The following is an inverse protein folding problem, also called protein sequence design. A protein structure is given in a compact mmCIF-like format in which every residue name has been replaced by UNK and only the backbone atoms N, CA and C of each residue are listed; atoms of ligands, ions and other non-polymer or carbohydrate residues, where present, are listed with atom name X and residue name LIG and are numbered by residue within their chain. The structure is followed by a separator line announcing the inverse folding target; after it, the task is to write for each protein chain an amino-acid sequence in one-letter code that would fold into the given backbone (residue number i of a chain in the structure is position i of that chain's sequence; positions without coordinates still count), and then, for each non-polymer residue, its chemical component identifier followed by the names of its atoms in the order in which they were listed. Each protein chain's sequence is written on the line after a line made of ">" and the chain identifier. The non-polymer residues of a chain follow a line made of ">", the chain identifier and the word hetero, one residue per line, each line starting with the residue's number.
data_IF_862520802189
#
_entry.id   IF_862520802189
#
_cell.length_a   1.000
_cell.length_b   1.000
_cell.length_c   1.000
_cell.angle_alpha   90.00
_cell.angle_beta   90.00
_cell.angle_gamma   90.00
#
_symmetry.space_group_name_H-M   'P 1'
#
loop_
_entity.id
_entity.type
_entity.pdbx_description
1 polymer ?
#
# COMPACT_ATOMS: atom_id res chain seq x y z
N UNK A 1 -16.96 52.53 51.69
CA UNK A 1 -17.81 51.54 52.42
C UNK A 1 -18.78 51.66 52.13
N UNK A 2 -19.21 49.71 51.10
CA UNK A 2 -20.27 49.36 50.70
C UNK A 2 -21.09 49.92 49.83
N UNK A 3 -21.43 49.73 48.89
CA UNK A 3 -22.17 48.15 47.96
C UNK A 3 -22.60 48.02 46.51
N UNK A 4 -22.57 47.10 46.17
CA UNK A 4 -22.84 46.03 44.83
C UNK A 4 -24.27 47.23 44.63
N UNK A 5 -24.75 47.14 42.97
CA UNK A 5 -25.89 46.30 42.46
C UNK A 5 -25.53 46.60 41.03
N UNK A 6 -25.71 45.18 40.11
CA UNK A 6 -25.53 44.97 39.05
C UNK A 6 -26.68 45.54 38.15
N UNK A 7 -25.73 45.47 36.59
CA UNK A 7 -26.11 44.95 35.39
C UNK A 7 -27.68 45.08 34.87
N UNK A 8 -27.42 45.66 33.48
CA UNK A 8 -28.68 45.80 32.41
C UNK A 8 -27.88 45.34 31.57
N UNK A 9 -27.37 44.55 30.48
CA UNK A 9 -27.01 44.28 29.09
C UNK A 9 -27.65 44.59 28.45
N UNK A 10 -27.37 45.60 27.48
CA UNK A 10 -27.36 45.55 25.86
C UNK A 10 -26.29 45.47 25.35
N UNK A 11 -25.50 44.71 24.73
CA UNK A 11 -24.62 44.71 23.57
C UNK A 11 -25.06 44.13 22.65
N UNK A 12 -25.40 45.03 21.43
CA UNK A 12 -26.20 44.51 19.90
C UNK A 12 -24.96 44.35 19.34
N UNK A 13 -25.28 43.15 18.55
CA UNK A 13 -24.39 42.54 17.44
C UNK A 13 -23.69 43.28 16.84
N UNK A 14 -22.40 42.50 16.37
CA UNK A 14 -21.43 42.07 15.40
C UNK A 14 -20.64 40.89 15.78
N UNK A 15 -21.50 39.86 15.46
CA UNK A 15 -20.88 38.80 15.14
C UNK A 15 -20.99 38.69 13.73
N UNK A 16 -19.88 38.86 12.96
CA UNK A 16 -19.30 38.89 11.46
C UNK A 16 -19.08 37.53 11.55
N UNK A 17 -19.68 36.76 11.10
CA UNK A 17 -18.79 35.25 10.97
C UNK A 17 -18.09 34.64 9.84
N UNK A 18 -16.71 34.75 9.86
CA UNK A 18 -15.28 34.95 8.96
C UNK A 18 -15.70 33.08 8.41
N UNK A 19 -16.71 32.86 7.86
CA UNK A 19 -16.59 31.35 7.04
C UNK A 19 -15.50 31.45 6.76
N UNK A 20 -14.77 30.87 7.18
CA UNK A 20 -13.05 30.24 6.96
C UNK A 20 -13.62 29.38 6.02
N UNK A 21 -13.57 29.36 4.73
CA UNK A 21 -13.83 27.75 3.83
C UNK A 21 -12.13 27.11 4.04
N UNK A 22 -12.49 26.13 5.07
CA UNK A 22 -11.73 25.08 5.15
C UNK A 22 -11.85 24.29 3.65
N UNK A 23 -11.23 24.86 2.92
CA UNK A 23 -11.21 23.39 1.90
C UNK A 23 -10.52 22.43 2.28
N UNK A 24 -11.22 21.09 1.96
CA UNK A 24 -10.83 19.84 2.27
C UNK A 24 -9.41 19.75 1.55
N UNK A 25 -8.66 19.56 2.88
CA UNK A 25 -6.84 19.25 2.34
C UNK A 25 -7.12 17.42 1.70
N UNK A 26 -7.62 17.54 0.28
CA UNK A 26 -7.06 16.78 -0.83
C UNK A 26 -6.07 16.26 -0.42
N UNK A 27 -5.75 14.91 0.04
CA UNK A 27 -4.21 14.02 -0.50
C UNK A 27 -4.04 14.40 -1.59
N UNK A 28 -2.50 14.90 -1.35
CA UNK A 28 -2.17 15.32 -2.36
C UNK A 28 -0.48 14.30 -2.40
N UNK A 29 -1.03 13.24 -3.32
CA UNK A 29 0.02 12.47 -3.70
C UNK A 29 0.90 13.59 -4.27
N UNK A 30 2.54 13.53 -4.13
CA UNK A 30 3.17 14.18 -4.96
C UNK A 30 4.17 13.45 -5.93
N UNK A 31 4.57 13.59 -7.20
CA UNK A 31 5.28 13.08 -7.70
C UNK A 31 6.70 13.42 -7.98
N UNK A 32 7.63 12.80 -8.05
CA UNK A 32 8.99 13.13 -7.77
C UNK A 32 9.68 11.87 -8.98
N UNK A 33 10.87 13.28 -9.95
CA UNK A 33 11.61 12.65 -10.49
C UNK A 33 12.85 13.09 -10.26
N UNK A 34 13.92 12.11 -10.03
CA UNK A 34 15.10 12.61 -9.06
C UNK A 34 16.42 11.91 -10.68
N UNK A 35 17.03 12.72 -10.71
CA UNK A 35 18.36 12.73 -11.43
C UNK A 35 19.90 12.42 -10.87
N UNK A 36 20.50 11.31 -11.04
CA UNK A 36 21.75 10.98 -10.14
C UNK A 36 22.30 11.17 -10.92
N UNK A 37 23.76 12.07 -10.10
CA UNK A 37 24.84 12.04 -10.90
C UNK A 37 25.22 10.46 -11.61
N UNK A 38 25.31 10.34 -13.01
CA UNK A 38 26.20 9.20 -14.17
C UNK A 38 26.97 8.24 -13.18
N UNK A 39 26.97 7.05 -13.56
CA UNK A 39 28.59 6.35 -12.97
C UNK A 39 28.29 6.09 -11.53
N UNK A 40 27.03 6.24 -10.77
CA UNK A 40 27.05 5.82 -8.99
C UNK A 40 26.30 4.94 -9.05
N UNK A 41 25.99 3.87 -7.86
CA UNK A 41 25.72 2.14 -7.85
C UNK A 41 23.73 2.53 -8.06
N UNK A 42 23.18 3.69 -7.40
CA UNK A 42 22.16 4.15 -7.37
C UNK A 42 21.09 3.96 -8.64
N UNK A 43 22.12 4.01 -9.95
CA UNK A 43 21.27 4.63 -11.48
C UNK A 43 21.27 5.69 -11.42
N UNK A 44 20.79 6.34 -12.81
CA UNK A 44 20.86 7.58 -13.36
C UNK A 44 19.79 8.06 -13.13
N UNK A 45 18.75 7.74 -12.68
CA UNK A 45 17.70 8.08 -12.27
C UNK A 45 16.48 7.43 -10.87
N UNK A 46 15.91 8.04 -10.15
CA UNK A 46 14.85 7.61 -9.26
C UNK A 46 13.48 8.51 -9.64
N UNK A 47 12.78 7.67 -9.48
CA UNK A 47 11.24 8.34 -9.62
C UNK A 47 10.14 7.29 -8.77
N UNK A 48 9.51 8.20 -8.02
CA UNK A 48 8.72 8.08 -7.06
C UNK A 48 7.77 8.92 -6.25
N UNK A 49 6.75 8.37 -5.88
CA UNK A 49 4.97 8.95 -5.30
C UNK A 49 5.56 9.17 -4.16
N UNK A 50 5.13 10.36 -3.47
CA UNK A 50 4.87 10.18 -2.02
C UNK A 50 3.57 10.70 -1.50
N UNK A 51 3.08 10.31 -0.64
CA UNK A 51 1.88 10.88 -0.23
C UNK A 51 1.31 10.83 1.57
N UNK A 52 1.47 11.93 1.30
CA UNK A 52 2.02 12.56 3.16
C UNK A 52 1.33 12.19 4.19
N UNK A 53 -0.18 11.92 3.52
CA UNK A 53 -1.20 11.78 4.74
C UNK A 53 -0.95 10.44 5.13
N UNK A 54 -0.47 9.38 4.43
CA UNK A 54 -0.06 8.12 4.82
C UNK A 54 1.16 7.53 5.08
N UNK A 55 1.95 9.04 4.63
CA UNK A 55 3.39 8.74 4.37
C UNK A 55 4.25 7.73 3.65
N UNK A 56 3.41 7.27 2.89
CA UNK A 56 3.95 6.20 2.02
C UNK A 56 4.66 6.44 0.33
N UNK A 57 5.68 5.85 0.52
CA UNK A 57 6.32 5.97 -1.10
C UNK A 57 5.84 5.07 -1.94
N UNK A 58 5.71 5.23 -3.32
CA UNK A 58 5.35 4.22 -4.12
C UNK A 58 6.86 4.49 -5.20
N UNK A 59 7.77 3.74 -5.74
CA UNK A 59 8.85 3.84 -6.37
C UNK A 59 8.30 3.57 -7.66
N UNK A 60 8.44 4.58 -8.53
CA UNK A 60 7.99 4.09 -10.26
C UNK A 60 8.87 3.42 -10.58
N UNK A 61 8.64 1.70 -11.43
CA UNK A 61 9.95 1.15 -12.18
C UNK A 61 10.51 2.41 -13.28
N UNK A 62 11.67 1.47 -13.84
CA UNK A 62 12.73 2.56 -14.52
C UNK A 62 13.00 1.69 -15.70
N UNK A 63 12.16 2.10 -16.75
CA UNK A 63 11.98 1.22 -18.03
C UNK A 63 13.61 1.41 -18.20
N UNK A 64 14.44 0.20 -18.22
CA UNK A 64 15.56 0.19 -19.01
C UNK A 64 17.11 -0.05 -18.02
N UNK A 65 16.61 0.27 -16.73
CA UNK A 65 17.88 -0.38 -15.94
C UNK A 65 17.39 -1.42 -14.63
N UNK A 66 18.15 -1.97 -13.63
CA UNK A 66 17.79 -3.03 -12.91
C UNK A 66 16.88 -2.99 -11.94
N UNK A 67 16.13 -3.14 -11.97
CA UNK A 67 15.44 -3.07 -10.56
C UNK A 67 14.18 -5.35 -11.05
N UNK A 68 15.62 -5.93 -10.61
CA UNK A 68 15.39 -7.42 -10.56
C UNK A 68 14.95 -7.97 -9.25
N UNK A 69 14.69 -7.21 -8.44
CA UNK A 69 14.85 -8.28 -6.83
C UNK A 69 13.91 -7.24 -6.15
N UNK A 70 13.50 -8.04 -5.32
CA UNK A 70 12.82 -8.44 -3.68
C UNK A 70 12.93 -6.77 -3.39
N UNK A 71 12.31 -5.43 -3.75
CA UNK A 71 12.20 -4.66 -3.13
C UNK A 71 11.80 -4.28 -1.48
N UNK A 72 11.92 -4.23 -0.60
CA UNK A 72 11.22 -3.79 0.75
C UNK A 72 11.30 -2.45 0.91
N UNK A 73 10.58 -1.43 0.88
CA UNK A 73 10.27 -0.03 1.30
C UNK A 73 10.58 0.05 3.17
N UNK A 74 11.08 0.43 3.19
CA UNK A 74 11.94 0.55 4.99
C UNK A 74 11.18 1.66 5.00
N UNK A 75 11.68 2.50 6.29
CA UNK A 75 10.81 3.73 7.08
C UNK A 75 10.66 4.71 6.20
N UNK A 76 9.58 4.89 5.87
CA UNK A 76 9.49 6.73 5.71
C UNK A 76 9.53 7.53 6.64
N UNK A 77 9.55 8.78 6.71
CA UNK A 77 9.76 9.60 7.69
C UNK A 77 9.69 10.98 7.22
N UNK A 78 8.56 12.02 7.14
CA UNK A 78 9.22 13.17 7.08
C UNK A 78 9.25 14.29 8.04
N UNK A 79 10.14 14.54 8.12
CA UNK A 79 10.25 15.93 9.46
C UNK A 79 10.84 16.73 8.93
N UNK A 80 10.16 18.13 8.98
CA UNK A 80 10.23 19.48 8.43
C UNK A 80 9.97 19.50 7.11
N UNK A 81 11.03 20.19 6.24
CA UNK A 81 11.22 20.36 4.94
C UNK A 81 11.76 18.89 4.18
N UNK A 82 12.05 17.83 4.79
CA UNK A 82 13.57 16.86 4.86
C UNK A 82 12.17 15.28 4.64
N UNK A 83 12.13 15.03 3.62
CA UNK A 83 11.64 13.22 3.31
C UNK A 83 12.86 12.49 3.36
N UNK A 84 12.90 11.53 4.50
CA UNK A 84 13.79 11.08 4.22
C UNK A 84 12.93 9.16 4.30
N UNK A 85 13.49 8.26 3.47
CA UNK A 85 13.25 6.73 3.01
C UNK A 85 14.05 5.93 2.55
N UNK A 86 14.31 5.00 2.79
CA UNK A 86 15.17 3.66 2.35
C UNK A 86 14.54 2.32 1.79
N UNK A 87 15.30 1.75 1.19
CA UNK A 87 15.09 0.71 0.78
C UNK A 87 15.92 -0.10 0.84
N UNK A 88 15.45 -1.53 1.36
CA UNK A 88 16.48 -1.89 1.32
C UNK A 88 16.94 -3.38 -0.01
N UNK A 89 17.63 -4.20 0.54
CA UNK A 89 17.51 -5.13 -0.96
C UNK A 89 18.25 -6.81 0.43
N UNK A 90 17.32 -7.78 0.08
CA UNK A 90 17.47 -8.69 0.50
C UNK A 90 18.03 -9.89 -0.03
N UNK A 91 18.74 -10.73 0.48
CA UNK A 91 19.88 -12.17 -0.05
C UNK A 91 19.85 -12.61 0.92
N UNK A 92 18.91 -14.19 0.79
CA UNK A 92 19.49 -15.60 1.60
C UNK A 92 18.85 -14.93 3.40
N UNK A 93 17.57 -13.85 3.06
CA UNK A 93 16.81 -13.86 4.73
C UNK A 93 17.80 -12.67 5.18
N UNK A 94 18.76 -12.13 4.74
CA UNK A 94 19.41 -10.79 5.72
C UNK A 94 19.09 -9.84 4.59
N UNK A 95 19.19 -8.48 4.91
CA UNK A 95 19.37 -6.72 4.44
C UNK A 95 20.98 -7.04 3.83
N UNK A 96 21.40 -7.41 2.71
CA UNK A 96 22.91 -7.13 1.81
C UNK A 96 23.32 -5.76 1.23
N UNK A 97 22.12 -5.02 1.46
CA UNK A 97 22.48 -3.49 1.37
C UNK A 97 21.07 -2.95 1.31
N UNK A 98 21.40 -1.58 2.09
CA UNK A 98 20.61 -0.82 2.39
C UNK A 98 20.80 0.97 1.65
N UNK A 99 19.50 1.06 0.93
CA UNK A 99 19.84 2.21 0.58
C UNK A 99 19.08 3.47 1.12
N UNK A 100 19.51 4.66 1.62
CA UNK A 100 18.66 5.29 2.19
C UNK A 100 18.78 6.84 1.55
N UNK A 101 17.55 7.86 1.15
CA UNK A 101 17.53 8.57 0.78
C UNK A 101 16.98 9.58 1.47
N UNK A 102 17.61 11.35 1.26
CA UNK A 102 16.75 11.95 1.90
C UNK A 102 16.61 13.26 0.72
N UNK A 103 15.29 13.55 0.39
CA UNK A 103 14.82 15.09 -0.35
C UNK A 103 14.42 16.03 0.52
N UNK A 104 15.21 16.65 0.43
CA UNK A 104 15.03 17.84 0.84
C UNK A 104 14.15 19.12 0.00
N UNK A 105 12.97 18.74 0.40
CA UNK A 105 11.48 19.99 -0.41
C UNK A 105 12.46 21.57 -0.77
N UNK A 106 12.94 22.15 -0.19
CA UNK A 106 12.79 23.20 -0.27
C UNK A 106 14.23 23.45 -1.90
N UNK A 107 15.26 22.89 -1.43
CA UNK A 107 15.88 22.75 -2.53
C UNK A 107 15.95 21.95 -3.65
N UNK A 108 14.92 20.75 -3.50
CA UNK A 108 14.55 19.38 -4.22
C UNK A 108 15.74 19.09 -4.70
N UNK A 109 16.85 18.98 -3.73
CA UNK A 109 17.89 17.68 -3.68
C UNK A 109 18.01 16.58 -2.75
N UNK A 110 18.51 15.42 -3.73
CA UNK A 110 18.20 14.35 -3.12
C UNK A 110 19.52 13.83 -2.76
N UNK A 111 20.22 13.49 -1.19
CA UNK A 111 21.06 12.73 -1.00
C UNK A 111 20.80 11.02 -1.23
N UNK A 112 21.82 10.38 -1.39
CA UNK A 112 21.21 9.05 -1.54
C UNK A 112 22.43 8.49 -0.90
N UNK A 113 22.37 7.38 0.17
CA UNK A 113 23.55 6.62 0.79
C UNK A 113 23.59 4.75 0.59
N UNK A 114 24.22 3.94 0.39
CA UNK A 114 24.17 2.87 0.57
C UNK A 114 25.44 2.33 1.63
N UNK A 115 24.66 1.11 2.44
CA UNK A 115 24.91 0.86 3.28
C UNK A 115 25.43 -0.83 2.87
N UNK A 116 25.77 -1.26 3.27
CA UNK A 116 26.54 -3.37 2.76
C UNK A 116 26.16 -3.59 3.87
N UNK A 117 26.08 -4.78 4.55
CA UNK A 117 26.12 -5.68 5.36
C UNK A 117 26.09 -6.85 4.77
N UNK A 118 26.66 -7.77 6.18
CA UNK A 118 27.16 -9.57 6.14
C UNK A 118 25.59 -10.34 6.41
N UNK A 119 26.00 -11.49 6.67
CA UNK A 119 24.28 -12.24 6.97
C UNK A 119 24.37 -12.49 8.06
N UNK A 120 25.52 -11.94 9.13
CA UNK A 120 25.12 -11.39 10.66
C UNK A 120 25.22 -10.13 10.57
N UNK A 121 24.34 -9.57 9.82
CA UNK A 121 23.88 -8.03 10.49
C UNK A 121 24.66 -7.41 10.67
N UNK A 122 26.24 -7.70 10.43
CA UNK A 122 27.33 -6.40 10.71
C UNK A 122 27.71 -5.75 9.54
N UNK A 123 27.95 -4.37 9.60
CA UNK A 123 27.41 -3.29 8.71
C UNK A 123 29.51 -3.83 8.10
N UNK A 124 29.35 -4.19 6.90
CA UNK A 124 30.44 -4.52 6.56
C UNK A 124 31.19 -3.07 5.65
N UNK A 125 30.36 -2.08 4.64
CA UNK A 125 31.15 -1.18 4.41
C UNK A 125 29.74 -0.40 4.17
N UNK A 126 30.54 1.10 4.33
CA UNK A 126 29.54 2.15 3.84
C UNK A 126 29.83 2.47 2.48
N UNK A 127 29.06 2.08 1.51
CA UNK A 127 29.18 2.75 -0.22
C UNK A 127 29.16 4.22 -0.04
N UNK A 128 28.85 3.70 -1.39
CA UNK A 128 29.13 5.69 -1.79
C UNK A 128 27.54 6.34 -1.83
N UNK A 129 28.32 8.31 -1.42
CA UNK A 129 27.15 8.69 -1.39
C UNK A 129 26.85 9.21 -2.28
N UNK A 130 25.36 9.83 -2.81
CA UNK A 130 25.53 10.36 -4.31
C UNK A 130 24.39 11.62 -3.95
N UNK A 131 24.68 12.52 -4.50
CA UNK A 131 23.67 13.61 -4.51
C UNK A 131 22.71 13.71 -6.15
N UNK A 132 21.32 13.89 -6.00
CA UNK A 132 20.46 13.97 -6.90
C UNK A 132 19.51 15.10 -6.91
N UNK A 133 19.24 15.40 -8.03
CA UNK A 133 18.24 16.67 -8.26
C UNK A 133 16.83 16.16 -8.78
N UNK A 134 15.90 16.44 -8.05
CA UNK A 134 14.15 16.53 -8.05
C UNK A 134 13.66 17.60 -8.76
N UNK A 135 12.62 16.83 -9.34
CA UNK A 135 11.86 17.55 -9.75
C UNK A 135 10.20 17.17 -9.42
N UNK A 136 9.48 18.37 -8.61
CA UNK A 136 8.14 17.63 -8.39
C UNK A 136 7.10 17.47 -9.68
N UNK A 137 6.85 15.93 -10.42
CA UNK A 137 6.04 16.25 -11.44
C UNK A 137 4.80 17.08 -11.67
N UNK A 138 4.14 17.37 -10.41
CA UNK A 138 3.03 18.13 -10.16
C UNK A 138 3.11 19.48 -10.26
N UNK A 139 4.45 20.27 -10.23
CA UNK A 139 5.02 21.58 -10.14
C UNK A 139 4.18 22.17 -11.20
N UNK A 140 3.69 23.31 -11.09
CA UNK A 140 3.01 24.22 -12.46
C UNK A 140 4.21 24.37 -13.58
N UNK A 141 3.97 23.94 -14.66
CA UNK A 141 4.53 24.04 -15.99
C UNK A 141 4.08 25.47 -16.32
N UNK A 142 5.29 26.05 -16.59
CA UNK A 142 5.27 27.38 -17.42
C UNK A 142 4.44 26.92 -19.08
N UNK A 143 3.10 27.31 -19.35
CA UNK A 143 2.05 27.10 -19.85
C UNK A 143 3.46 26.33 -21.60
N UNK A 144 3.07 25.79 -21.49
CA UNK A 144 3.26 24.70 -22.55
C UNK A 144 1.77 23.66 -23.18
N UNK A 145 1.74 23.56 -24.29
CA UNK A 145 0.77 23.15 -24.95
C UNK A 145 0.17 21.60 -24.75
N UNK A 146 -1.04 20.93 -24.56
CA UNK A 146 -0.69 20.18 -24.16
C UNK A 146 -0.84 18.85 -25.28
N UNK A 147 -0.40 17.54 -24.67
CA UNK A 147 -0.59 16.33 -25.75
C UNK A 147 -1.63 15.73 -24.83
N UNK A 148 -1.95 14.91 -25.99
CA UNK A 148 -3.34 13.97 -25.35
C UNK A 148 -3.33 13.25 -24.23
N UNK A 149 -4.55 12.91 -23.53
CA UNK A 149 -4.84 12.46 -22.25
C UNK A 149 -5.07 10.50 -23.03
N UNK A 150 -4.27 9.95 -22.94
CA UNK A 150 -4.05 8.52 -22.67
C UNK A 150 -2.46 8.17 -21.96
N UNK A 151 -3.38 7.75 -20.63
CA UNK A 151 -2.45 7.27 -19.67
C UNK A 151 -2.78 6.79 -18.45
N UNK A 152 -4.30 5.68 -18.86
CA UNK A 152 -4.72 5.14 -17.87
C UNK A 152 -3.91 4.14 -17.06
N UNK A 153 -3.22 4.55 -15.94
CA UNK A 153 -2.90 3.66 -15.05
C UNK A 153 -4.14 3.02 -14.32
N UNK A 154 -4.77 2.28 -14.98
CA UNK A 154 -5.83 1.73 -14.10
C UNK A 154 -5.08 0.66 -13.12
N UNK A 155 -5.63 0.99 -11.90
CA UNK A 155 -5.89 0.24 -10.69
C UNK A 155 -6.59 -1.26 -11.13
N UNK A 156 -5.98 -1.89 -11.44
CA UNK A 156 -7.15 -3.85 -11.69
C UNK A 156 -8.06 -4.14 -11.58
N UNK A 157 -9.37 -4.05 -12.27
CA UNK A 157 -10.56 -4.58 -11.29
C UNK A 157 -10.38 -5.81 -11.06
N UNK A 158 -10.93 -6.13 -9.82
CA UNK A 158 -11.46 -7.42 -9.74
C UNK A 158 -11.87 -8.36 -10.73
N UNK A 159 -11.27 -9.51 -11.31
CA UNK A 159 -11.36 -10.59 -12.13
C UNK A 159 -12.54 -11.80 -11.16
N UNK A 160 -13.43 -11.85 -11.55
CA UNK A 160 -14.09 -13.55 -11.21
C UNK A 160 -14.29 -14.48 -11.82
N UNK A 161 -13.57 -15.55 -11.50
CA UNK A 161 -13.75 -16.85 -12.27
C UNK A 161 -14.55 -18.09 -12.06
N UNK A 162 -15.54 -18.71 -11.94
CA UNK A 162 -16.14 -19.77 -11.78
C UNK A 162 -16.13 -20.93 -12.67
N UNK A 163 -15.72 -22.01 -11.85
CA UNK A 163 -15.68 -23.21 -12.88
C UNK A 163 -15.24 -24.46 -11.81
N UNK A 164 -14.99 -25.58 -12.38
CA UNK A 164 -15.40 -26.68 -11.54
C UNK A 164 -13.51 -27.47 -11.14
N UNK A 165 -13.22 -27.89 -9.75
CA UNK A 165 -11.97 -28.32 -9.93
C UNK A 165 -11.85 -29.65 -10.36
N UNK A 166 -10.31 -30.62 -9.86
CA UNK A 166 -10.78 -31.62 -10.53
C UNK A 166 -11.30 -32.88 -9.83
N UNK A 167 -11.68 -32.18 -8.76
CA UNK A 167 -13.05 -33.58 -7.57
C UNK A 167 -14.79 -33.03 -8.29
N UNK A 168 -14.65 -32.38 -9.61
CA UNK A 168 -15.84 -31.97 -10.20
C UNK A 168 -16.54 -30.73 -9.08
N UNK A 169 -16.19 -30.45 -8.32
CA UNK A 169 -16.60 -29.30 -7.20
C UNK A 169 -16.61 -27.90 -8.22
N UNK A 170 -17.98 -27.25 -7.56
CA UNK A 170 -17.77 -26.02 -8.38
C UNK A 170 -17.36 -24.93 -7.27
N UNK A 171 -16.09 -24.10 -7.59
CA UNK A 171 -15.45 -23.14 -7.25
C UNK A 171 -15.51 -21.76 -7.63
N UNK A 172 -15.26 -20.46 -6.91
CA UNK A 172 -15.38 -19.35 -7.08
C UNK A 172 -13.93 -18.96 -6.78
N UNK A 173 -12.59 -18.29 -7.91
CA UNK A 173 -12.00 -17.48 -7.18
C UNK A 173 -11.81 -15.74 -7.82
N UNK A 174 -11.74 -14.42 -7.15
CA UNK A 174 -11.79 -13.50 -7.53
C UNK A 174 -10.36 -13.00 -6.75
N UNK A 175 -9.57 -12.41 -8.03
CA UNK A 175 -8.35 -12.03 -8.30
C UNK A 175 -7.70 -10.32 -8.62
N UNK A 176 -7.53 -10.30 -8.00
CA UNK A 176 -6.84 -8.03 -8.09
C UNK A 176 -5.48 -8.27 -8.48
N UNK A 177 -4.78 -7.53 -9.02
CA UNK A 177 -3.41 -7.36 -9.36
C UNK A 177 -2.93 -5.89 -9.08
N UNK A 178 -1.67 -5.96 -8.55
CA UNK A 178 -1.28 -4.39 -8.56
C UNK A 178 0.74 -4.49 -8.65
N UNK A 179 1.26 -4.22 -9.95
CA UNK A 179 2.21 -4.55 -10.69
C UNK A 179 2.67 -5.94 -10.52
N UNK A 180 3.74 -6.45 -9.75
CA UNK A 180 4.02 -7.91 -9.50
C UNK A 180 3.39 -8.71 -8.08
N UNK A 181 2.59 -7.98 -7.39
CA UNK A 181 1.61 -8.80 -6.61
C UNK A 181 0.59 -8.87 -6.87
N UNK A 182 -0.55 -10.18 -5.99
CA UNK A 182 -1.70 -10.23 -6.51
C UNK A 182 -2.55 -10.51 -5.17
N UNK A 183 -3.53 -10.22 -4.81
CA UNK A 183 -4.92 -10.74 -4.16
C UNK A 183 -5.68 -11.30 -4.72
N UNK A 184 -5.82 -12.75 -4.14
CA UNK A 184 -6.69 -14.02 -4.36
C UNK A 184 -7.38 -14.30 -3.33
N UNK A 185 -9.10 -13.98 -3.49
CA UNK A 185 -9.96 -14.69 -2.53
C UNK A 185 -10.57 -15.91 -3.41
N UNK A 186 -10.59 -17.05 -2.84
CA UNK A 186 -10.99 -18.62 -3.73
C UNK A 186 -12.00 -19.86 -2.26
N UNK A 187 -13.21 -19.99 -2.70
CA UNK A 187 -13.58 -21.02 -2.11
C UNK A 187 -14.29 -22.38 -3.15
N UNK A 188 -14.05 -23.68 -2.55
CA UNK A 188 -14.86 -24.20 -3.04
C UNK A 188 -16.39 -24.54 -2.92
N UNK A 189 -17.45 -25.58 -3.45
CA UNK A 189 -18.41 -25.53 -2.82
C UNK A 189 -18.71 -26.47 -1.21
N UNK A 190 -17.32 -26.96 -0.79
CA UNK A 190 -17.57 -27.54 0.39
C UNK A 190 -17.20 -26.68 1.44
N UNK A 191 -16.40 -25.27 1.18
CA UNK A 191 -16.06 -24.37 2.68
C UNK A 191 -17.33 -23.89 3.27
N UNK A 192 -18.53 -23.96 3.00
CA UNK A 192 -19.86 -23.27 3.74
C UNK A 192 -19.93 -24.31 5.15
N UNK A 193 -19.02 -25.34 5.18
CA UNK A 193 -19.02 -26.03 6.57
C UNK A 193 -18.19 -25.16 7.66
N UNK A 194 -16.85 -24.56 7.30
CA UNK A 194 -16.13 -24.14 8.05
C UNK A 194 -16.13 -22.88 8.06
N UNK A 195 -17.00 -22.21 7.27
CA UNK A 195 -17.22 -20.42 6.84
C UNK A 195 -15.97 -20.58 6.90
N UNK A 196 -15.31 -20.58 6.22
CA UNK A 196 -14.35 -19.77 5.76
C UNK A 196 -13.82 -19.22 4.22
N UNK A 197 -13.49 -18.08 3.65
CA UNK A 197 -12.72 -17.67 2.70
C UNK A 197 -11.23 -17.94 2.43
N UNK A 198 -11.05 -18.54 1.48
CA UNK A 198 -9.52 -18.68 1.18
C UNK A 198 -8.64 -17.48 1.00
N UNK A 199 -7.66 -16.91 1.23
CA UNK A 199 -7.23 -15.58 0.43
C UNK A 199 -5.38 -17.03 0.15
N UNK A 200 -4.87 -16.07 -0.82
CA UNK A 200 -3.76 -16.37 -1.44
C UNK A 200 -3.13 -14.47 -1.94
N UNK A 201 -2.20 -14.06 -1.11
CA UNK A 201 -1.80 -13.13 -1.37
C UNK A 201 0.13 -13.19 -2.29
N UNK A 202 0.16 -12.76 -3.29
CA UNK A 202 1.20 -13.34 -3.80
C UNK A 202 2.17 -12.29 -3.85
N UNK A 203 3.26 -12.22 -2.81
CA UNK A 203 3.96 -11.36 -2.38
C UNK A 203 5.67 -11.95 -1.66
N UNK A 204 6.71 -12.44 -2.07
CA UNK A 204 8.26 -12.97 -1.41
C UNK A 204 7.98 -11.95 -0.73
N UNK A 205 8.42 -10.97 0.25
CA UNK A 205 8.66 -10.06 0.94
C UNK A 205 7.49 -9.22 1.61
N UNK A 206 7.50 -9.09 3.01
CA UNK A 206 6.55 -7.91 3.25
C UNK A 206 7.14 -6.72 3.63
N UNK A 207 7.02 -5.90 4.47
CA UNK A 207 7.29 -4.60 5.21
C UNK A 207 8.11 -5.58 6.31
N UNK A 208 9.31 -5.60 6.49
CA UNK A 208 9.54 -6.43 7.98
C UNK A 208 9.33 -7.58 8.72
N UNK A 209 8.83 -8.58 7.26
CA UNK A 209 8.00 -9.86 7.59
C UNK A 209 8.79 -10.71 6.03
N UNK A 210 10.13 -11.59 6.04
CA UNK A 210 10.79 -11.89 5.52
C UNK A 210 9.57 -13.47 4.85
N UNK A 211 9.82 -13.69 3.75
CA UNK A 211 9.09 -14.99 3.51
C UNK A 211 10.37 -16.05 3.09
N UNK A 212 10.38 -16.75 3.92
CA UNK A 212 11.06 -17.93 4.22
C UNK A 212 10.05 -19.21 4.49
N UNK A 213 9.86 -20.52 3.73
CA UNK A 213 9.42 -21.82 3.71
C UNK A 213 8.77 -21.98 5.57
N UNK A 214 7.66 -22.22 5.14
CA UNK A 214 6.93 -22.13 6.52
C UNK A 214 6.20 -21.32 7.43
N UNK A 215 7.33 -20.24 6.55
CA UNK A 215 7.07 -18.88 8.12
C UNK A 215 5.78 -18.50 8.21
N UNK A 216 5.48 -18.85 9.59
CA UNK A 216 3.78 -17.83 9.81
C UNK A 216 4.08 -16.27 9.78
N UNK A 217 3.18 -15.80 9.49
CA UNK A 217 2.53 -14.32 10.13
C UNK A 217 1.10 -14.49 10.14
N UNK A 218 0.79 -13.39 10.90
CA UNK A 218 -0.12 -12.64 11.81
C UNK A 218 -0.62 -11.10 11.07
N UNK A 219 -1.14 -11.24 9.61
CA UNK A 219 -1.64 -10.44 8.47
C UNK A 219 -3.25 -9.84 9.19
N UNK A 220 -3.27 -8.66 8.73
CA UNK A 220 -4.72 -8.16 8.46
C UNK A 220 -5.34 -7.53 7.44
N UNK A 221 -6.56 -7.90 7.05
CA UNK A 221 -7.18 -7.05 6.27
C UNK A 221 -7.94 -6.10 6.45
N UNK A 222 -7.92 -5.09 6.03
CA UNK A 222 -8.55 -3.58 6.37
C UNK A 222 -9.64 -3.37 4.86
N UNK A 223 -10.80 -3.89 5.12
CA UNK A 223 -11.79 -3.17 4.15
C UNK A 223 -12.28 -1.88 4.34
N UNK A 224 -11.81 -1.12 3.96
CA UNK A 224 -12.28 0.68 3.89
C UNK A 224 -13.72 0.49 3.16
N UNK A 225 -14.66 0.96 3.96
CA UNK A 225 -16.19 1.19 3.49
C UNK A 225 -16.55 2.72 3.00
N UNK A 226 -17.74 3.17 2.52
CA UNK A 226 -17.90 4.25 2.33
C UNK A 226 -17.86 4.75 3.78
N UNK A 227 -17.78 6.09 3.85
CA UNK A 227 -17.76 7.46 5.02
C UNK A 227 -16.68 7.24 5.92
N UNK A 228 -15.77 6.18 5.03
CA UNK A 228 -14.47 5.92 6.27
C UNK A 228 -14.62 5.02 7.15
N UNK A 229 -15.65 4.33 7.48
CA UNK A 229 -15.32 3.15 8.19
C UNK A 229 -14.15 2.50 7.46
N UNK A 230 -14.00 1.02 8.70
CA UNK A 230 -13.28 0.26 8.28
C UNK A 230 -13.47 -0.95 9.00
N UNK A 231 -13.53 -1.89 8.32
CA UNK A 231 -13.70 -3.41 8.53
C UNK A 231 -12.19 -4.15 8.39
N UNK A 232 -12.02 -5.14 9.67
CA UNK A 232 -10.81 -5.53 9.72
C UNK A 232 -11.18 -7.05 9.71
N UNK A 233 -10.58 -7.71 9.26
CA UNK A 233 -10.07 -9.63 9.12
C UNK A 233 -9.18 -9.90 9.07
N UNK A 234 -8.51 -10.97 10.45
CA UNK A 234 -7.40 -11.43 10.69
C UNK A 234 -6.76 -12.68 9.78
N UNK A 235 -6.03 -12.53 9.28
CA UNK A 235 -5.63 -13.40 8.06
C UNK A 235 -4.12 -14.25 9.25
N UNK A 236 -4.32 -15.43 9.63
CA UNK A 236 -3.50 -15.89 10.18
C UNK A 236 -2.49 -17.07 8.94
N UNK A 237 -1.79 -16.14 8.30
CA UNK A 237 -1.07 -16.69 6.79
C UNK A 237 0.46 -17.78 7.22
N UNK A 238 0.39 -18.72 6.38
CA UNK A 238 2.00 -19.39 6.30
C UNK A 238 2.42 -19.00 4.57
N UNK A 239 3.52 -19.25 4.61
CA UNK A 239 4.03 -18.97 3.42
C UNK A 239 4.60 -20.04 2.72
N UNK A 240 3.89 -20.18 2.04
CA UNK A 240 3.94 -20.91 0.31
C UNK A 240 5.78 -20.98 -0.16
N UNK A 241 6.62 -21.62 -0.44
CA UNK A 241 7.94 -21.08 -1.08
C UNK A 241 7.73 -22.07 -2.53
N UNK A 242 6.69 -22.48 -2.94
CA UNK A 242 6.66 -23.51 -4.00
C UNK A 242 6.97 -22.99 -5.54
N UNK A 243 8.20 -22.59 -5.75
CA UNK A 243 8.27 -22.27 -6.82
C UNK A 243 8.80 -20.89 -7.63
N UNK A 244 9.03 -20.72 -8.86
CA UNK A 244 8.58 -19.31 -9.15
C UNK A 244 7.09 -19.14 -10.02
N UNK A 245 6.03 -18.38 -8.94
CA UNK A 245 5.26 -17.91 -9.55
C UNK A 245 4.00 -18.21 -8.61
N UNK A 246 4.50 -19.65 -7.84
CA UNK A 246 3.73 -19.75 -6.47
C UNK A 246 3.86 -19.70 -5.19
N UNK A 247 5.07 -18.71 -5.22
CA UNK A 247 5.39 -18.39 -3.62
C UNK A 247 4.36 -17.28 -3.36
N UNK A 248 3.53 -17.56 -2.30
CA UNK A 248 2.25 -16.95 -1.68
C UNK A 248 2.47 -16.84 -0.69
N UNK A 249 2.03 -15.66 0.50
CA UNK A 249 0.91 -16.36 1.78
C UNK A 249 -0.48 -16.69 1.77
N UNK A 250 -0.45 -17.63 2.24
CA UNK A 250 -1.78 -18.82 2.48
C UNK A 250 -2.61 -18.66 3.74
N UNK A 251 -3.53 -17.99 3.65
CA UNK A 251 -4.45 -18.41 4.94
C UNK A 251 -5.70 -18.65 4.81
N UNK A 252 -6.97 -18.07 5.62
CA UNK A 252 -8.21 -17.66 5.15
C UNK A 252 -8.56 -16.52 6.62
N UNK A 253 -9.71 -16.42 5.96
CA UNK A 253 -10.70 -15.61 6.70
C UNK A 253 -12.08 -16.26 7.23
N UNK A 254 -12.65 -14.98 8.03
CA UNK A 254 -13.98 -14.92 8.23
C UNK A 254 -14.95 -14.90 6.85
N UNK A 255 -15.72 -15.99 6.39
CA UNK A 255 -16.85 -15.64 5.29
C UNK A 255 -18.31 -15.65 6.06
N UNK A 256 -18.56 -14.59 7.31
CA UNK A 256 -20.22 -14.78 6.94
C UNK A 256 -20.40 -13.89 6.22
N UNK A 257 -22.26 -13.25 6.67
CA UNK A 257 -22.68 -12.48 5.87
C UNK A 257 -22.08 -10.99 6.15
N UNK A 258 -21.71 -10.43 7.19
CA UNK A 258 -21.36 -9.60 7.77
C UNK A 258 -19.51 -9.12 6.77
N UNK A 259 -19.01 -10.24 7.06
CA UNK A 259 -17.76 -10.01 6.37
C UNK A 259 -18.07 -9.55 5.06
N UNK A 260 -18.38 -10.91 4.20
CA UNK A 260 -18.85 -10.78 2.38
C UNK A 260 -19.42 -9.51 2.22
N UNK A 261 -20.66 -8.67 3.19
CA UNK A 261 -21.05 -7.94 2.65
C UNK A 261 -20.09 -5.92 2.98
N UNK A 262 -19.07 -6.30 4.21
CA UNK A 262 -17.90 -5.49 4.38
C UNK A 262 -17.09 -5.45 3.12
N UNK A 263 -16.58 -6.76 2.65
CA UNK A 263 -16.07 -6.94 1.36
C UNK A 263 -16.40 -6.36 0.09
N UNK A 264 -17.72 -7.00 -0.18
CA UNK A 264 -18.46 -6.10 -1.30
C UNK A 264 -18.68 -4.71 -1.22
N UNK A 265 -18.93 -4.26 -0.05
CA UNK A 265 -19.24 -2.66 -0.03
C UNK A 265 -17.60 -1.85 0.01
N UNK A 266 -16.53 -2.48 0.30
CA UNK A 266 -15.72 -2.04 0.14
C UNK A 266 -14.46 -1.16 -1.18
N UNK A 267 -13.81 -0.12 -0.64
CA UNK A 267 -13.39 1.26 -2.06
C UNK A 267 -12.21 0.98 -2.01
N UNK A 268 -11.73 0.12 -0.67
CA UNK A 268 -9.90 -0.23 -1.54
C UNK A 268 -9.60 -1.73 0.19
N UNK A 269 -9.33 -2.20 -0.30
CA UNK A 269 -8.54 -3.76 0.72
C UNK A 269 -6.93 -3.42 0.92
N UNK A 270 -6.92 -2.98 2.10
CA UNK A 270 -5.26 -2.92 2.56
C UNK A 270 -5.12 -4.10 3.27
N UNK A 271 -3.62 -4.94 2.78
CA UNK A 271 -2.93 -5.59 3.41
C UNK A 271 -1.79 -4.86 4.53
N UNK A 272 -1.92 -5.10 6.24
CA UNK A 272 -1.60 -4.85 7.16
C UNK A 272 -0.29 -5.87 7.50
N UNK A 273 0.64 -5.45 7.86
CA UNK A 273 2.03 -6.53 8.55
C UNK A 273 1.56 -6.44 10.17
N UNK A 274 2.43 -7.68 10.51
CA UNK A 274 2.52 -7.99 11.67
C UNK A 274 2.31 -6.26 12.83
N UNK A 275 3.45 -5.40 12.71
CA UNK A 275 3.09 -4.06 13.53
C UNK A 275 2.11 -3.33 13.21
N UNK A 276 0.77 -3.56 12.23
CA UNK A 276 -0.52 -2.84 12.25
C UNK A 276 0.00 -1.88 10.66
N UNK A 277 1.15 -1.92 10.41
CA UNK A 277 1.67 -1.00 9.11
C UNK A 277 0.91 -1.36 7.66
N UNK A 278 0.21 -0.54 7.04
CA UNK A 278 -0.17 -0.90 5.68
C UNK A 278 1.13 -1.09 4.87
N UNK A 279 1.17 -2.56 4.54
CA UNK A 279 2.45 -2.89 3.13
C UNK A 279 1.92 -2.69 1.94
N UNK A 280 0.40 -3.31 1.32
CA UNK A 280 -0.23 -2.68 0.21
C UNK A 280 -1.72 -2.46 0.15
N UNK A 281 -2.11 -1.79 -0.98
CA UNK A 281 -3.24 -1.45 -0.59
C UNK A 281 -3.63 -1.77 -2.26
N UNK A 282 -5.35 -2.48 -2.19
CA UNK A 282 -5.91 -2.80 -3.79
C UNK A 282 -6.68 -2.12 -3.86
N UNK A 283 -7.50 -1.62 -4.51
CA UNK A 283 -8.74 -1.34 -5.23
C UNK A 283 -9.59 -2.75 -5.12
N UNK A 284 -10.62 -1.99 -4.87
CA UNK A 284 -11.81 -3.35 -4.22
C UNK A 284 -13.42 -3.11 -5.25
N UNK A 285 -12.79 -2.20 -6.86
CA UNK A 285 -13.90 -2.28 -7.66
C UNK A 285 -13.67 -3.88 -8.33
N UNK A 286 -15.21 -4.33 -8.43
CA UNK A 286 -15.29 -5.09 -9.08
C UNK A 286 -15.83 -6.21 -7.88
N UNK A 287 -15.58 -6.41 -6.72
CA UNK A 287 -15.43 -7.26 -5.53
C UNK A 287 -17.51 -7.09 -5.67
N UNK A 288 -17.97 -6.47 -5.24
CA UNK A 288 -19.47 -6.95 -5.78
C UNK A 288 -20.39 -8.13 -6.32
N UNK A 289 -19.16 -8.56 -7.93
CA UNK A 289 -19.33 -9.57 -8.53
C UNK A 289 -18.96 -10.81 -8.08
N UNK A 290 -17.69 -10.96 -6.94
CA UNK A 290 -16.91 -11.77 -6.98
C UNK A 290 -17.78 -12.61 -5.77
N UNK A 291 -18.49 -11.32 -4.68
CA UNK A 291 -18.85 -12.13 -3.39
C UNK A 291 -20.32 -12.51 -4.08
N UNK A 292 -21.30 -11.90 -4.78
CA UNK A 292 -22.28 -12.76 -5.30
C UNK A 292 -22.14 -14.14 -5.78
N UNK A 293 -20.90 -14.41 -6.72
CA UNK A 293 -20.57 -15.40 -7.23
C UNK A 293 -20.27 -16.85 -6.09
N UNK A 294 -19.47 -16.29 -4.94
CA UNK A 294 -18.79 -16.51 -3.74
C UNK A 294 -20.37 -17.46 -2.77
N UNK A 295 -21.02 -16.28 -2.78
CA UNK A 295 -22.36 -17.07 -2.12
C UNK A 295 -23.06 -17.82 -2.94
N UNK A 296 -23.45 -17.77 -4.49
CA UNK A 296 -24.19 -18.42 -4.93
C UNK A 296 -23.82 -20.07 -5.25
N UNK A 297 -21.82 -19.76 -5.66
CA UNK A 297 -21.67 -21.22 -5.81
C UNK A 297 -21.38 -22.22 -4.78
N UNK A 298 -20.60 -21.18 -3.42
CA UNK A 298 -19.64 -21.67 -2.22
C UNK A 298 -20.76 -21.79 -1.32
N UNK A 299 -22.02 -21.26 -1.46
CA UNK A 299 -22.69 -20.65 -0.03
C UNK A 299 -22.38 -20.44 1.06
N UNK A 300 -21.16 -19.87 1.20
CA UNK A 300 -20.51 -18.54 2.17
C UNK A 300 -21.76 -17.37 2.06
N UNK A 301 -21.76 -17.38 3.37
CA UNK A 301 -22.82 -15.90 3.69
C UNK A 301 -23.89 -15.68 3.50
N UNK A 302 -24.37 -16.45 3.16
CA UNK A 302 -26.23 -16.40 2.45
C UNK A 302 -27.02 -16.20 3.37
N UNK A 303 -26.91 -16.56 4.94
CA UNK A 303 -27.68 -16.63 6.07
C UNK A 303 -27.34 -15.15 6.30
#
# INVERSE_FOLDING_TARGET
>A
MLLLVRHLCINVFSMAAALIFLAPAHATTSNYKCTIEEGTVFGPQLAFSYNAKSNVILLRDYVGGPYSHDLTLGNVRQTGDMLHFGLEFWTDGFVATRESYSLKFEDMLLEASRDSYDIDGGHTNQGPTAIGICVAADAPAKKAEAPSPDGNASANEWSTTIGKNARGLAYVNMRTELHEFALEFHCDENDWEDNRLGVKFFAISLPRLHARADTTARLSLFFTLPGGAVYRERLDAHYSGGGQGDQAWLGSINAGKSELDALAAAHSINILNQDGEVAYSFAAKGTPIGVAAIRKHCKLGAE
#
